data_IF_997017362033
#
_entry.id   IF_997017362033
#
_cell.length_a   1.000
_cell.length_b   1.000
_cell.length_c   1.000
_cell.angle_alpha   90.00
_cell.angle_beta   90.00
_cell.angle_gamma   90.00
#
_symmetry.space_group_name_H-M   'P 1'
#
loop_
_entity.id
_entity.type
_entity.pdbx_description
1 polymer ?
#
# COMPACT_ATOMS: atom_id res chain seq x y z
N UNK A 1 -1.83 17.92 18.61
CA UNK A 1 -2.09 18.76 17.52
C UNK A 1 -3.21 18.98 17.04
N UNK A 2 -4.34 19.92 17.50
CA UNK A 2 -5.74 19.84 16.61
C UNK A 2 -5.64 19.66 15.55
N UNK A 3 -5.96 18.72 14.85
CA UNK A 3 -6.11 17.53 13.23
C UNK A 3 -7.21 18.28 12.73
N UNK A 4 -6.84 19.01 12.14
CA UNK A 4 -8.24 19.32 10.86
C UNK A 4 -9.10 17.83 10.72
N UNK A 5 -9.98 17.60 10.62
CA UNK A 5 -10.63 16.13 9.63
C UNK A 5 -10.47 16.17 8.10
N UNK A 6 -9.11 15.74 7.59
CA UNK A 6 -8.97 15.89 6.11
C UNK A 6 -9.88 14.89 5.12
N UNK A 7 -10.51 15.00 5.06
CA UNK A 7 -11.39 13.82 3.93
C UNK A 7 -10.77 14.47 2.88
N UNK A 8 -9.88 13.12 2.56
CA UNK A 8 -9.01 13.13 1.06
C UNK A 8 -8.80 11.14 0.91
N UNK A 9 -7.90 11.11 -0.42
CA UNK A 9 -7.83 9.61 -0.83
C UNK A 9 -5.90 9.48 -0.31
N UNK A 10 -6.17 8.18 0.56
CA UNK A 10 -4.81 8.01 1.73
C UNK A 10 -4.16 7.28 0.22
N UNK A 11 -2.88 7.71 -0.18
CA UNK A 11 -2.23 6.69 -0.92
C UNK A 11 -2.03 5.61 -0.42
N UNK A 12 -2.59 4.10 -0.94
CA UNK A 12 -2.29 2.83 -0.53
C UNK A 12 -2.22 1.81 -1.59
N UNK A 13 -1.53 0.96 -1.22
CA UNK A 13 -1.33 -0.16 -2.60
C UNK A 13 -2.07 -1.16 -2.05
N UNK A 14 -2.60 -2.18 -2.82
CA UNK A 14 -3.13 -3.76 -2.38
C UNK A 14 -2.56 -4.84 -3.35
N UNK A 15 -1.99 -5.54 -2.96
CA UNK A 15 -1.34 -6.96 -3.62
C UNK A 15 -2.34 -8.03 -3.46
N UNK A 16 -2.44 -8.55 -4.38
CA UNK A 16 -4.12 -9.54 -4.71
C UNK A 16 -3.43 -9.74 -5.58
N UNK A 17 -3.54 -11.72 -5.20
CA UNK A 17 -2.89 -12.74 -5.84
C UNK A 17 -3.64 -12.83 -7.27
N UNK A 18 -3.40 -14.44 -7.97
CA UNK A 18 -4.27 -14.82 -8.95
C UNK A 18 -5.51 -15.46 -8.55
N UNK A 19 -5.66 -16.12 -7.71
CA UNK A 19 -7.07 -16.39 -6.79
C UNK A 19 -7.91 -15.50 -6.42
N UNK A 20 -7.06 -13.99 -6.43
CA UNK A 20 -8.08 -12.82 -6.09
C UNK A 20 -8.36 -12.64 -4.73
N UNK A 21 -7.12 -13.75 -3.83
CA UNK A 21 -7.11 -13.31 -2.48
C UNK A 21 -6.25 -12.02 -1.91
N UNK A 22 -6.50 -11.17 -1.37
CA UNK A 22 -5.51 -9.96 -0.77
C UNK A 22 -4.64 -10.37 0.09
N UNK A 23 -3.64 -10.31 -0.16
CA UNK A 23 -2.29 -11.10 0.41
C UNK A 23 -1.21 -9.98 0.97
N UNK A 24 -1.11 -8.51 1.10
CA UNK A 24 -0.50 -7.59 1.55
C UNK A 24 -1.26 -6.18 0.95
N UNK A 25 -1.67 -5.40 2.12
CA UNK A 25 -1.61 -4.10 2.13
C UNK A 25 -0.69 -3.20 2.69
N UNK A 26 -0.75 -1.99 1.87
CA UNK A 26 0.33 -0.79 2.64
C UNK A 26 -0.80 0.31 2.14
N UNK A 27 -0.98 1.29 3.80
CA UNK A 27 -1.18 2.70 3.84
C UNK A 27 -0.24 3.38 4.27
N UNK A 28 -0.92 4.99 3.99
CA UNK A 28 0.12 6.04 4.51
C UNK A 28 1.11 5.90 3.38
N UNK A 29 1.23 5.18 2.50
CA UNK A 29 2.22 5.37 1.90
C UNK A 29 3.27 6.57 1.27
N UNK A 30 4.46 6.09 1.72
CA UNK A 30 5.60 7.81 1.25
C UNK A 30 6.26 6.67 -0.31
N UNK A 31 6.15 7.59 -0.94
CA UNK A 31 6.79 7.12 -2.86
C UNK A 31 7.82 6.90 -2.76
N UNK A 32 8.53 7.20 -1.74
CA UNK A 32 10.68 6.76 -2.25
C UNK A 32 10.51 5.54 -1.61
N UNK A 33 11.24 4.56 -2.01
CA UNK A 33 11.48 2.97 -1.95
C UNK A 33 10.55 1.95 -2.30
N UNK A 34 9.06 2.61 -2.28
CA UNK A 34 7.74 2.01 -2.22
C UNK A 34 7.75 0.62 -3.34
N UNK A 35 8.12 1.34 -4.18
CA UNK A 35 7.69 0.64 -5.78
C UNK A 35 9.00 -0.27 -5.34
N UNK A 36 10.06 -0.74 -5.18
CA UNK A 36 10.53 -1.58 -4.69
C UNK A 36 10.25 -2.40 -3.77
N UNK A 37 9.60 -2.12 -2.58
CA UNK A 37 9.15 -2.98 -1.64
C UNK A 37 7.85 -3.88 -1.64
N UNK A 38 7.35 -2.93 -2.81
CA UNK A 38 6.30 -3.74 -3.76
C UNK A 38 6.84 -5.31 -4.36
N UNK A 39 7.84 -4.70 -5.48
CA UNK A 39 8.43 -5.94 -5.97
C UNK A 39 8.69 -6.98 -5.26
N UNK A 40 9.75 -6.48 -4.35
CA UNK A 40 9.82 -7.84 -3.41
C UNK A 40 8.96 -8.41 -2.63
N UNK A 41 7.85 -7.66 -2.53
CA UNK A 41 6.26 -8.56 -1.76
C UNK A 41 5.96 -9.24 -2.91
N UNK A 42 5.71 -9.21 -4.33
CA UNK A 42 5.43 -9.97 -5.51
C UNK A 42 6.42 -11.36 -5.59
N UNK A 43 7.72 -10.95 -5.39
CA UNK A 43 8.75 -12.13 -5.33
C UNK A 43 8.38 -13.18 -4.26
N UNK A 44 8.04 -12.88 -3.15
CA UNK A 44 7.83 -13.30 -2.20
C UNK A 44 6.60 -14.07 -2.08
N UNK A 45 5.64 -14.39 -3.09
CA UNK A 45 4.30 -14.87 -3.23
C UNK A 45 4.76 -16.41 -3.51
#
# INVERSE_FOLDING_TARGET
MFGKCYMGIERSTFLIDKCGILKRIWRNVKVHDHVDTVLKAVNEL
#
